data_IF_034103635778
#
_entry.id   IF_034103635778
#
_cell.length_a   1.000
_cell.length_b   1.000
_cell.length_c   1.000
_cell.angle_alpha   90.00
_cell.angle_beta   90.00
_cell.angle_gamma   90.00
#
_symmetry.space_group_name_H-M   'P 1'
#
loop_
_entity.id
_entity.type
_entity.pdbx_description
1 polymer ?
#
# COMPACT_ATOMS: atom_id res chain seq x y z
N UNK A 1 -23.62 -12.09 19.92
CA UNK A 1 -22.22 -11.64 19.63
C UNK A 1 -22.16 -11.11 18.46
N UNK A 2 -21.80 -9.68 18.12
CA UNK A 2 -21.60 -9.04 16.90
C UNK A 2 -20.05 -10.00 16.65
N UNK A 3 -19.81 -10.37 15.30
CA UNK A 3 -18.74 -11.02 14.37
C UNK A 3 -17.36 -9.88 14.81
N UNK A 4 -16.44 -10.40 14.74
CA UNK A 4 -15.33 -9.45 15.30
C UNK A 4 -15.24 -8.81 13.24
N UNK A 5 -14.89 -7.38 12.96
CA UNK A 5 -14.45 -6.40 12.43
C UNK A 5 -13.37 -7.37 11.18
N UNK A 6 -14.42 -8.05 10.07
CA UNK A 6 -13.79 -8.81 9.54
C UNK A 6 -12.69 -7.87 8.56
N UNK A 7 -11.27 -8.00 8.77
CA UNK A 7 -10.51 -7.26 7.77
C UNK A 7 -10.44 -7.14 6.74
N UNK A 8 -10.92 -6.09 6.23
CA UNK A 8 -11.59 -6.02 4.49
C UNK A 8 -9.86 -6.60 3.61
N UNK A 9 -10.23 -6.93 3.08
CA UNK A 9 -10.15 -7.88 1.70
C UNK A 9 -8.97 -7.27 1.20
N UNK A 10 -7.33 -7.59 0.52
CA UNK A 10 -6.52 -6.80 0.17
C UNK A 10 -7.08 -6.34 -1.00
N UNK A 11 -6.30 -4.52 -0.86
CA UNK A 11 -6.88 -3.99 -1.98
C UNK A 11 -5.29 -4.37 -3.21
N UNK A 12 -6.30 -4.42 -4.66
CA UNK A 12 -5.59 -4.64 -5.55
C UNK A 12 -5.47 -3.67 -6.71
N UNK A 13 -6.40 -2.24 -6.93
CA UNK A 13 -6.01 -1.32 -7.61
C UNK A 13 -5.12 -0.26 -6.31
N UNK A 14 -4.07 0.33 -7.64
CA UNK A 14 -3.24 1.51 -7.14
C UNK A 14 -3.92 2.29 -6.83
N UNK A 15 -3.11 3.71 -5.90
CA UNK A 15 -3.32 4.93 -5.34
C UNK A 15 -2.80 5.15 -6.90
N UNK A 16 -3.56 6.89 -6.96
CA UNK A 16 -3.10 7.67 -7.97
C UNK A 16 -2.17 8.59 -7.43
N UNK A 17 -1.11 9.12 -7.71
CA UNK A 17 -0.31 10.41 -6.97
C UNK A 17 0.19 11.37 -8.27
N UNK A 18 -0.80 12.75 -7.89
CA UNK A 18 -0.97 13.85 -8.49
C UNK A 18 -0.17 14.87 -7.87
N UNK A 19 0.43 16.03 -8.52
CA UNK A 19 1.05 17.18 -7.88
C UNK A 19 0.64 18.57 -8.03
N UNK A 20 0.26 19.33 -7.10
CA UNK A 20 -0.85 20.51 -6.84
C UNK A 20 0.07 20.87 -6.11
N UNK A 21 0.18 22.58 -6.12
CA UNK A 21 0.87 23.62 -5.58
C UNK A 21 1.92 23.49 -5.00
N UNK A 22 2.65 22.77 -5.25
CA UNK A 22 3.80 22.34 -5.33
C UNK A 22 4.08 20.92 -3.36
N UNK A 23 2.69 20.52 -3.54
CA UNK A 23 1.92 19.17 -3.07
C UNK A 23 2.18 18.40 -3.80
N UNK A 24 1.90 16.90 -2.98
CA UNK A 24 1.92 15.53 -3.75
C UNK A 24 0.58 15.11 -3.06
N UNK A 25 -0.46 14.84 -4.15
CA UNK A 25 -1.86 14.31 -3.22
C UNK A 25 -1.89 12.79 -3.85
N UNK A 26 -2.33 11.74 -2.82
CA UNK A 26 -2.38 10.40 -3.60
C UNK A 26 -3.77 10.08 -2.66
N UNK A 27 -4.28 9.55 -3.73
CA UNK A 27 -5.93 9.12 -4.22
C UNK A 27 -5.59 7.83 -3.85
N UNK A 28 -6.03 7.33 -2.96
CA UNK A 28 -6.60 5.70 -2.91
C UNK A 28 -8.01 5.15 -3.30
N UNK A 29 -7.93 4.24 -3.78
CA UNK A 29 -9.13 3.48 -4.83
C UNK A 29 -10.61 3.91 -4.13
N UNK A 30 -10.26 3.42 -2.19
CA UNK A 30 -11.45 3.93 -1.67
C UNK A 30 -11.93 5.26 -0.92
N UNK A 31 -11.11 6.74 -1.51
CA UNK A 31 -11.53 7.24 -1.32
C UNK A 31 -10.56 8.21 -0.30
N UNK A 32 -9.77 7.42 0.16
CA UNK A 32 -8.28 8.01 0.59
C UNK A 32 -7.16 8.56 -0.16
N UNK A 33 -7.65 10.18 0.00
CA UNK A 33 -6.45 11.42 -0.53
C UNK A 33 -5.47 11.70 1.08
N UNK A 34 -3.93 11.78 0.75
CA UNK A 34 -3.43 12.08 1.74
C UNK A 34 -2.66 13.37 0.95
N UNK A 35 -2.36 14.40 1.38
CA UNK A 35 -1.76 15.50 0.89
C UNK A 35 -0.35 15.22 1.87
N UNK A 36 0.82 15.24 0.82
CA UNK A 36 2.21 14.91 1.71
C UNK A 36 3.06 16.09 0.71
N UNK A 37 4.28 16.47 1.37
CA UNK A 37 5.18 17.20 0.59
C UNK A 37 6.26 16.47 -0.42
N UNK A 38 6.90 17.08 -0.99
CA UNK A 38 7.50 16.42 -2.41
C UNK A 38 8.56 15.43 -1.52
N UNK A 39 9.34 15.60 -0.99
CA UNK A 39 9.80 14.46 0.16
C UNK A 39 9.22 13.86 0.84
N UNK A 40 8.41 13.76 1.08
CA UNK A 40 7.52 13.14 2.25
C UNK A 40 6.79 11.65 1.15
N UNK A 41 6.43 12.33 0.08
CA UNK A 41 5.96 11.48 -0.98
C UNK A 41 7.01 10.17 -1.50
N UNK A 42 8.42 10.82 -1.93
CA UNK A 42 9.54 10.17 -2.23
C UNK A 42 9.83 9.37 -1.57
N UNK A 43 9.71 9.23 -0.57
CA UNK A 43 10.35 8.48 0.85
C UNK A 43 9.78 7.44 1.19
N UNK A 44 7.88 7.95 0.90
CA UNK A 44 7.01 7.40 0.67
C UNK A 44 6.70 6.16 -0.33
N UNK A 45 6.50 6.64 -1.58
CA UNK A 45 7.09 5.79 -2.36
C UNK A 45 7.90 5.03 -2.82
N UNK A 46 9.13 5.15 -2.30
CA UNK A 46 10.49 4.09 -2.37
C UNK A 46 10.36 3.12 -1.15
N UNK A 47 9.71 3.42 -0.15
CA UNK A 47 9.01 2.35 1.40
C UNK A 47 8.02 1.41 0.78
N UNK A 48 7.42 1.87 -0.02
CA UNK A 48 6.43 1.01 -0.74
C UNK A 48 6.79 0.22 -1.60
N UNK A 49 7.74 0.58 -2.40
CA UNK A 49 8.60 -0.51 -3.40
C UNK A 49 9.40 -1.39 -2.80
N UNK A 50 9.53 -1.07 -1.58
CA UNK A 50 10.75 -1.82 -1.26
C UNK A 50 10.05 -2.72 0.12
N UNK A 51 8.71 -2.52 0.20
CA UNK A 51 7.59 -3.31 0.94
C UNK A 51 7.14 -3.88 0.09
N UNK A 52 6.99 -3.70 -1.02
CA UNK A 52 6.41 -4.98 -1.71
C UNK A 52 7.32 -6.02 -2.39
N UNK A 53 8.43 -5.68 -2.57
CA UNK A 53 9.73 -6.40 -2.91
C UNK A 53 9.59 -7.61 -1.54
N UNK A 54 9.78 -7.23 -0.51
CA UNK A 54 9.66 -8.51 0.58
C UNK A 54 8.29 -8.69 1.30
N UNK A 55 7.16 -8.12 0.65
CA UNK A 55 5.90 -8.83 0.54
C UNK A 55 6.23 -10.04 -0.59
N UNK A 56 6.36 -10.11 -1.35
CA UNK A 56 6.47 -10.87 -2.59
C UNK A 56 7.46 -12.34 -2.19
N UNK A 57 8.39 -11.31 -1.58
CA UNK A 57 9.45 -12.90 -0.97
C UNK A 57 8.77 -13.44 -0.15
N UNK A 58 8.37 -13.22 1.09
CA UNK A 58 7.39 -13.93 2.01
C UNK A 58 6.32 -14.27 1.78
N UNK A 59 5.62 -14.10 0.43
CA UNK A 59 4.79 -14.89 -0.35
C UNK A 59 4.77 -16.16 -1.06
N UNK A 60 6.48 -15.80 -1.43
CA UNK A 60 7.46 -17.44 -2.19
C UNK A 60 7.32 -18.47 -1.05
N UNK A 61 8.27 -17.61 0.05
CA UNK A 61 8.53 -18.56 1.28
C UNK A 61 7.17 -19.23 1.65
N UNK A 62 5.73 -18.57 2.06
CA UNK A 62 5.07 -19.11 2.54
C UNK A 62 4.23 -20.20 1.20
N UNK A 63 4.65 -20.06 0.26
CA UNK A 63 4.05 -21.09 -0.46
C UNK A 63 4.90 -22.30 -0.64
N UNK A 64 6.17 -22.28 -0.01
CA UNK A 64 6.92 -23.47 0.30
C UNK A 64 6.92 -24.20 1.40
N UNK A 65 6.15 -23.45 2.52
CA UNK A 65 6.29 -24.28 3.93
C UNK A 65 4.66 -24.55 3.78
N UNK A 66 3.64 -23.86 2.96
CA UNK A 66 2.74 -24.64 3.12
C UNK A 66 2.01 -26.01 2.10
N UNK A 67 3.17 -26.08 1.32
CA UNK A 67 3.58 -27.18 0.53
C UNK A 67 4.17 -28.79 1.55
N UNK A 68 4.27 -28.76 2.57
CA UNK A 68 5.41 -30.06 3.47
C UNK A 68 4.09 -30.92 4.36
#
# INVERSE_FOLDING_TARGET
MPAPPAVPPPQTKAGIASAEDGLVVLDGPDGVAVTMTPDAATRTGQNLISAAEIAERQRADKDRSEGQ
#
